data_IF_518690169058
#
_entry.id   IF_518690169058
#
_cell.length_a   1.000
_cell.length_b   1.000
_cell.length_c   1.000
_cell.angle_alpha   90.00
_cell.angle_beta   90.00
_cell.angle_gamma   90.00
#
_symmetry.space_group_name_H-M   'P 1'
#
loop_
_entity.id
_entity.type
_entity.pdbx_description
1 polymer ?
#
# COMPACT_ATOMS: atom_id res chain seq x y z
N UNK A 1 -2.98 -29.81 16.36
CA UNK A 1 -3.10 -29.10 15.48
C UNK A 1 -2.39 -28.95 14.29
N UNK A 2 -2.90 -28.97 13.30
CA UNK A 2 -2.07 -28.99 11.95
C UNK A 2 -2.48 -27.29 10.77
N UNK A 3 -1.45 -26.89 10.18
CA UNK A 3 -1.50 -26.19 9.10
C UNK A 3 -1.76 -26.72 7.73
N UNK A 4 -2.06 -25.80 7.13
CA UNK A 4 -2.48 -25.76 5.46
C UNK A 4 -2.73 -25.43 5.27
N UNK A 5 -2.02 -25.17 3.74
CA UNK A 5 -1.99 -24.00 2.92
C UNK A 5 -2.91 -24.07 1.60
N UNK A 6 -3.79 -22.97 1.63
CA UNK A 6 -5.18 -22.89 0.76
C UNK A 6 -4.74 -22.30 -0.27
N UNK A 7 -4.46 -22.90 -1.83
CA UNK A 7 -4.20 -22.14 -2.75
C UNK A 7 -5.30 -21.27 -3.72
N UNK A 8 -6.42 -21.73 -3.41
CA UNK A 8 -7.08 -21.22 -4.04
C UNK A 8 -7.43 -19.50 -3.23
N UNK A 9 -7.31 -19.45 -1.80
CA UNK A 9 -7.47 -18.08 -1.18
C UNK A 9 -5.87 -17.65 -0.97
N UNK A 10 -5.23 -18.46 -1.18
CA UNK A 10 -3.91 -17.76 -0.58
C UNK A 10 -3.60 -17.24 0.81
N UNK A 11 -3.91 -18.57 1.77
CA UNK A 11 -3.75 -18.20 3.19
C UNK A 11 -3.47 -19.75 3.79
N UNK A 12 -2.91 -19.52 5.05
CA UNK A 12 -2.60 -20.76 5.92
C UNK A 12 -4.25 -20.87 6.81
N UNK A 13 -4.83 -21.76 6.70
CA UNK A 13 -5.88 -22.33 7.23
C UNK A 13 -5.23 -23.61 8.58
N UNK A 14 -5.43 -23.43 9.80
CA UNK A 14 -6.06 -23.62 10.82
C UNK A 14 -6.97 -24.68 11.46
N UNK A 15 -6.55 -25.99 11.04
CA UNK A 15 -6.65 -27.01 11.33
C UNK A 15 -6.99 -27.61 12.81
N UNK A 16 -8.33 -27.65 13.36
CA UNK A 16 -8.06 -27.84 14.97
C UNK A 16 -8.82 -29.44 15.01
N UNK A 17 -7.81 -30.07 15.93
CA UNK A 17 -8.74 -31.35 16.26
C UNK A 17 -9.38 -31.31 16.85
N UNK A 18 -10.98 -31.54 16.95
CA UNK A 18 -12.20 -31.90 18.21
C UNK A 18 -11.38 -32.97 19.63
N UNK A 19 -11.26 -32.36 20.27
CA UNK A 19 -10.64 -32.95 21.97
C UNK A 19 -10.68 -32.22 22.67
N UNK A 20 -9.73 -33.19 23.78
CA UNK A 20 -9.63 -32.82 24.90
C UNK A 20 -8.88 -30.68 25.15
N UNK A 21 -7.84 -30.55 24.46
CA UNK A 21 -6.99 -29.69 24.11
C UNK A 21 -7.49 -28.84 23.14
N UNK A 22 -8.87 -28.53 22.57
CA UNK A 22 -9.18 -27.94 21.40
C UNK A 22 -9.42 -26.83 21.61
N UNK A 23 -10.04 -26.07 22.95
CA UNK A 23 -10.09 -24.91 23.27
C UNK A 23 -9.06 -24.03 23.67
N UNK A 24 -8.04 -24.79 24.31
CA UNK A 24 -6.67 -24.16 24.25
C UNK A 24 -5.91 -24.10 22.96
N UNK A 25 -6.20 -24.46 22.08
CA UNK A 25 -5.91 -24.56 20.60
C UNK A 25 -6.29 -23.42 19.99
N UNK A 26 -7.49 -23.33 20.00
CA UNK A 26 -8.13 -22.46 19.42
C UNK A 26 -7.77 -20.70 19.95
N UNK A 27 -8.15 -20.81 21.48
CA UNK A 27 -7.08 -19.32 21.83
C UNK A 27 -6.10 -19.23 21.55
N UNK A 28 -4.87 -20.52 21.76
CA UNK A 28 -3.57 -19.68 21.08
C UNK A 28 -3.87 -19.46 19.63
N UNK A 29 -4.64 -19.88 18.74
CA UNK A 29 -4.82 -19.60 17.23
C UNK A 29 -5.36 -17.97 17.41
N UNK A 30 -6.32 -17.41 17.87
CA UNK A 30 -6.62 -16.36 18.30
C UNK A 30 -5.62 -15.60 18.79
N UNK A 31 -5.44 -15.49 19.79
CA UNK A 31 -4.27 -14.87 20.20
C UNK A 31 -3.21 -14.71 18.94
N UNK A 32 -2.61 -15.77 18.33
CA UNK A 32 -1.60 -15.55 17.43
C UNK A 32 -2.28 -14.68 16.63
N UNK A 33 -3.39 -14.00 16.05
CA UNK A 33 -4.31 -13.52 15.42
C UNK A 33 -4.05 -13.94 14.08
N UNK A 34 -5.00 -15.00 14.06
CA UNK A 34 -5.41 -15.76 12.95
C UNK A 34 -7.13 -15.21 13.08
N UNK A 35 -7.64 -15.04 11.79
CA UNK A 35 -9.16 -14.41 11.16
C UNK A 35 -9.92 -15.34 11.40
N UNK A 36 -11.30 -15.49 11.40
CA UNK A 36 -12.49 -16.37 11.06
C UNK A 36 -12.84 -16.16 9.95
N UNK A 37 -13.01 -16.99 8.91
CA UNK A 37 -14.22 -17.18 7.61
C UNK A 37 -15.47 -16.61 7.77
N UNK A 38 -16.39 -17.07 9.17
CA UNK A 38 -17.42 -17.17 9.38
C UNK A 38 -17.93 -17.84 9.40
N UNK A 39 -19.92 -17.73 9.48
CA UNK A 39 -20.04 -18.95 9.18
C UNK A 39 -20.60 -18.89 7.87
N UNK A 40 -20.48 -20.57 7.51
CA UNK A 40 -20.78 -21.49 8.23
C UNK A 40 -19.40 -22.56 8.11
N UNK A 41 -18.93 -22.30 8.31
CA UNK A 41 -17.59 -22.64 8.25
C UNK A 41 -16.26 -22.49 9.50
N UNK A 42 -16.72 -21.63 9.51
CA UNK A 42 -15.63 -20.55 11.06
C UNK A 42 -14.01 -21.26 10.92
N UNK A 43 -13.93 -21.72 9.77
CA UNK A 43 -12.32 -21.67 9.49
C UNK A 43 -10.99 -20.83 10.08
N UNK A 44 -9.93 -20.99 10.72
CA UNK A 44 -9.01 -20.08 10.93
C UNK A 44 -7.80 -19.62 10.45
N UNK A 45 -8.10 -18.93 9.39
CA UNK A 45 -7.00 -18.71 8.80
C UNK A 45 -5.76 -16.92 8.64
N UNK A 46 -4.77 -17.37 8.04
CA UNK A 46 -4.15 -16.30 8.36
C UNK A 46 -3.00 -15.97 6.69
N UNK A 47 -2.93 -14.55 6.32
CA UNK A 47 -2.31 -14.62 5.11
C UNK A 47 -0.54 -14.13 5.22
N UNK A 48 -0.73 -13.64 6.37
CA UNK A 48 1.13 -13.18 6.95
C UNK A 48 1.33 -13.91 7.26
N UNK A 49 2.59 -13.81 7.59
CA UNK A 49 3.92 -14.81 8.32
C UNK A 49 3.88 -14.77 10.11
N UNK A 50 3.28 -12.91 10.26
CA UNK A 50 3.68 -13.08 11.58
C UNK A 50 2.44 -13.98 12.36
N UNK A 51 1.39 -13.63 12.12
CA UNK A 51 0.79 -14.73 13.32
C UNK A 51 1.21 -16.35 12.99
N UNK A 52 1.59 -16.83 12.08
CA UNK A 52 2.48 -18.05 11.90
C UNK A 52 3.92 -18.37 13.03
N UNK A 53 4.62 -16.73 12.85
CA UNK A 53 5.70 -17.05 14.19
C UNK A 53 5.57 -16.75 15.06
N UNK A 54 4.23 -16.05 15.93
CA UNK A 54 3.62 -15.87 16.78
C UNK A 54 2.98 -17.33 17.62
N UNK A 55 2.76 -18.11 16.75
CA UNK A 55 2.10 -19.84 16.70
C UNK A 55 3.55 -20.77 17.21
N UNK A 56 4.53 -20.32 16.55
CA UNK A 56 5.71 -21.22 16.69
C UNK A 56 6.36 -20.91 18.08
N UNK A 57 6.26 -19.47 18.75
CA UNK A 57 6.55 -18.29 19.73
C UNK A 57 5.42 -19.94 20.64
N UNK A 58 4.46 -19.37 20.47
CA UNK A 58 3.51 -19.93 21.76
C UNK A 58 3.03 -20.99 21.34
N UNK A 59 3.46 -22.29 20.83
CA UNK A 59 3.29 -23.29 20.21
C UNK A 59 1.33 -24.21 21.80
N UNK A 60 0.69 -24.47 20.21
CA UNK A 60 -0.46 -25.45 21.01
C UNK A 60 -0.69 -27.00 21.43
N UNK A 61 -1.22 -26.56 22.69
CA UNK A 61 -0.44 -27.74 23.92
C UNK A 61 -1.00 -29.15 23.17
N UNK A 62 -1.98 -29.53 21.81
CA UNK A 62 -1.81 -30.19 20.87
C UNK A 62 -0.68 -30.60 19.78
N UNK A 63 0.52 -29.41 20.09
CA UNK A 63 1.41 -29.74 18.91
C UNK A 63 0.93 -28.82 17.79
N UNK A 64 2.05 -28.17 17.38
CA UNK A 64 1.92 -27.64 15.55
C UNK A 64 2.60 -28.66 14.58
N UNK A 65 1.53 -28.71 13.93
CA UNK A 65 2.24 -29.56 12.23
C UNK A 65 2.21 -28.90 11.13
N UNK A 66 3.17 -28.62 10.39
CA UNK A 66 3.09 -28.02 9.50
C UNK A 66 2.76 -28.81 7.92
N UNK A 67 2.25 -29.00 7.06
CA UNK A 67 2.47 -29.86 5.67
C UNK A 67 3.47 -29.22 4.61
N UNK A 68 3.94 -29.86 4.09
CA UNK A 68 5.70 -29.63 3.20
C UNK A 68 5.33 -28.51 2.25
N UNK A 69 3.73 -28.22 1.64
CA UNK A 69 3.20 -27.17 1.11
C UNK A 69 3.76 -26.08 1.60
N UNK A 70 2.66 -26.28 3.11
CA UNK A 70 2.60 -24.72 3.94
C UNK A 70 4.15 -24.40 4.32
N UNK A 71 5.00 -25.41 4.48
CA UNK A 71 6.03 -24.78 5.15
C UNK A 71 7.11 -24.21 3.76
N UNK A 72 6.62 -24.27 3.15
CA UNK A 72 7.44 -23.52 1.39
C UNK A 72 7.15 -22.21 1.25
N UNK A 73 5.32 -22.06 1.27
CA UNK A 73 4.52 -21.25 1.10
C UNK A 73 5.47 -20.39 2.25
N UNK A 74 5.43 -20.92 4.07
CA UNK A 74 5.56 -20.04 4.96
C UNK A 74 7.00 -19.10 4.92
N UNK A 75 8.05 -20.43 4.62
CA UNK A 75 9.57 -19.21 4.11
C UNK A 75 9.52 -18.47 2.70
N UNK A 76 8.78 -18.49 2.03
CA UNK A 76 8.93 -17.68 0.72
C UNK A 76 8.20 -16.12 1.61
N UNK A 77 7.12 -16.58 2.39
CA UNK A 77 6.23 -15.18 2.54
C UNK A 77 7.17 -14.82 3.75
N UNK A 78 7.66 -15.30 4.63
CA UNK A 78 8.32 -14.52 5.83
C UNK A 78 9.49 -14.00 5.08
N UNK A 79 10.60 -14.50 4.10
CA UNK A 79 11.78 -14.24 3.51
C UNK A 79 11.08 -12.46 2.50
N UNK A 80 10.10 -12.30 2.62
CA UNK A 80 9.36 -11.62 1.41
C UNK A 80 9.13 -10.34 2.39
N UNK A 81 8.43 -11.28 3.54
CA UNK A 81 8.08 -10.13 4.59
C UNK A 81 9.26 -9.23 5.80
N UNK A 82 10.62 -10.12 5.81
CA UNK A 82 12.14 -9.50 6.34
C UNK A 82 12.30 -8.41 5.21
N UNK A 83 12.59 -8.85 3.96
CA UNK A 83 13.38 -7.97 2.93
C UNK A 83 12.22 -6.77 2.80
N UNK A 84 10.68 -6.93 2.91
CA UNK A 84 10.03 -5.37 3.20
C UNK A 84 9.91 -4.36 4.23
N UNK A 85 10.56 -5.11 5.33
CA UNK A 85 10.97 -4.83 7.03
C UNK A 85 12.33 -3.84 6.58
N UNK A 86 12.97 -4.59 5.67
CA UNK A 86 14.37 -4.21 5.68
C UNK A 86 14.67 -3.09 4.94
N UNK A 87 13.98 -2.85 3.74
CA UNK A 87 13.39 -1.64 2.61
C UNK A 87 12.97 -0.89 3.09
N UNK A 88 11.67 -0.79 3.71
CA UNK A 88 11.06 0.15 4.61
C UNK A 88 12.18 0.77 5.88
N UNK A 89 12.81 0.06 6.20
CA UNK A 89 14.00 0.76 7.65
C UNK A 89 14.73 2.00 6.86
N UNK A 90 15.43 1.49 5.64
CA UNK A 90 16.32 2.06 4.52
C UNK A 90 15.60 3.02 4.25
N UNK A 91 14.24 3.22 3.54
CA UNK A 91 13.64 4.20 2.86
C UNK A 91 12.86 5.48 3.75
N UNK A 92 12.92 5.02 5.20
CA UNK A 92 12.59 5.67 6.66
C UNK A 92 13.71 6.87 6.59
N UNK A 93 15.62 5.58 6.88
CA UNK A 93 16.52 6.94 7.22
C UNK A 93 16.28 7.97 5.82
N UNK A 94 16.41 7.18 4.28
CA UNK A 94 16.72 7.88 3.21
C UNK A 94 16.04 9.62 3.18
N UNK A 95 14.68 9.01 3.68
CA UNK A 95 13.50 9.92 4.08
C UNK A 95 13.70 11.50 5.12
N UNK A 96 14.72 10.63 5.87
CA UNK A 96 14.95 12.10 7.26
C UNK A 96 16.42 12.35 6.38
N UNK A 97 17.04 12.02 6.33
CA UNK A 97 18.17 12.08 5.35
C UNK A 97 18.14 13.37 4.20
N UNK A 98 17.26 13.40 3.23
CA UNK A 98 16.58 14.20 2.41
C UNK A 98 15.97 14.89 2.93
N UNK A 99 15.03 14.74 4.22
CA UNK A 99 14.30 16.06 5.24
C UNK A 99 15.28 16.96 5.69
N UNK A 100 16.47 16.48 6.39
CA UNK A 100 17.82 17.57 6.81
C UNK A 100 18.49 18.08 5.63
N UNK A 101 18.45 17.33 4.48
CA UNK A 101 19.05 18.16 2.82
C UNK A 101 18.24 18.96 3.11
N UNK A 102 17.29 19.13 3.20
CA UNK A 102 16.28 20.24 2.30
C UNK A 102 16.29 21.21 3.79
N UNK A 103 16.55 21.10 4.78
CA UNK A 103 16.55 21.96 5.83
C UNK A 103 18.01 22.71 5.82
N UNK A 104 19.02 21.55 4.92
CA UNK A 104 20.35 22.82 4.71
C UNK A 104 20.15 23.73 3.67
N UNK A 105 19.37 23.36 2.61
CA UNK A 105 19.97 23.73 1.64
C UNK A 105 18.58 25.57 1.64
N UNK A 106 17.17 25.42 2.97
CA UNK A 106 16.80 26.01 3.37
C UNK A 106 17.39 27.16 4.37
N UNK A 107 18.30 26.55 4.67
CA UNK A 107 19.14 27.73 5.36
C UNK A 107 19.60 28.95 4.25
N UNK A 108 19.08 28.73 2.71
CA UNK A 108 19.89 29.85 1.92
C UNK A 108 18.81 31.07 2.15
N UNK A 109 18.77 32.17 3.38
CA UNK A 109 18.99 33.65 3.58
C UNK A 109 17.29 34.07 3.34
N UNK A 110 16.62 34.18 4.41
CA UNK A 110 15.64 34.16 5.17
C UNK A 110 14.99 35.96 4.50
N UNK A 111 15.98 37.02 4.06
CA UNK A 111 15.87 38.17 3.94
C UNK A 111 15.45 39.44 2.99
N UNK A 112 16.01 38.35 1.91
CA UNK A 112 15.77 39.13 0.24
C UNK A 112 14.39 38.30 -0.42
N UNK A 113 12.96 38.85 -0.66
CA UNK A 113 12.14 38.36 -1.67
C UNK A 113 12.62 38.22 -2.87
N UNK A 114 13.24 39.14 -3.18
CA UNK A 114 14.10 38.93 -4.92
C UNK A 114 15.58 38.50 -4.51
N UNK A 115 16.42 37.65 -4.98
CA UNK A 115 17.85 37.08 -5.74
C UNK A 115 17.47 37.39 -7.13
N UNK A 116 19.02 37.92 -7.39
CA UNK A 116 19.36 37.98 -9.37
C UNK A 116 20.23 36.83 -9.13
N UNK A 117 20.03 35.34 -9.85
CA UNK A 117 21.09 34.68 -9.97
C UNK A 117 21.73 34.60 -11.26
N UNK A 118 23.21 35.32 -11.00
CA UNK A 118 24.16 36.20 -12.26
C UNK A 118 24.35 34.57 -13.40
N UNK A 119 24.85 33.53 -12.65
CA UNK A 119 25.15 32.67 -13.54
C UNK A 119 23.89 31.89 -14.17
N UNK A 120 22.42 32.64 -14.00
CA UNK A 120 21.63 31.99 -15.20
C UNK A 120 20.66 32.99 -15.33
N UNK A 121 21.22 34.31 -15.53
CA UNK A 121 20.70 35.58 -15.81
C UNK A 121 18.48 35.71 -15.22
N UNK A 122 18.28 35.51 -14.41
CA UNK A 122 16.81 35.00 -14.23
C UNK A 122 16.62 35.38 -12.56
N UNK A 123 15.36 35.62 -12.49
CA UNK A 123 15.29 36.17 -11.08
C UNK A 123 14.11 35.33 -10.76
N UNK A 124 14.70 35.17 -9.59
CA UNK A 124 14.29 33.70 -8.57
C UNK A 124 12.96 34.14 -7.65
N UNK A 125 12.14 34.47 -7.62
CA UNK A 125 10.76 34.55 -6.67
C UNK A 125 10.63 33.65 -5.82
N UNK A 126 10.30 33.70 -4.72
CA UNK A 126 10.52 32.90 -3.52
C UNK A 126 8.90 32.56 -3.48
N UNK A 127 8.12 31.53 -3.70
CA UNK A 127 6.66 31.54 -3.19
C UNK A 127 6.82 31.37 -2.03
N UNK A 128 6.91 31.48 -1.09
CA UNK A 128 6.08 30.71 -0.05
C UNK A 128 5.19 30.23 -0.23
N UNK A 129 4.40 28.87 0.35
CA UNK A 129 3.27 28.27 0.49
C UNK A 129 2.70 28.75 0.75
N UNK A 130 1.41 29.74 0.72
CA UNK A 130 0.61 29.90 1.81
C UNK A 130 0.30 29.48 3.01
N UNK A 131 0.29 29.53 4.03
CA UNK A 131 -0.58 28.90 5.14
C UNK A 131 -1.72 28.79 5.13
N UNK A 132 -2.72 28.37 3.91
CA UNK A 132 -3.83 28.01 4.27
C UNK A 132 -4.38 26.59 4.97
N UNK A 133 -4.62 26.74 6.46
CA UNK A 133 -5.25 25.56 7.06
C UNK A 133 -6.64 24.95 5.77
N UNK A 134 -6.27 24.71 4.99
CA UNK A 134 -7.69 23.77 4.80
C UNK A 134 -7.39 22.44 4.17
N UNK A 135 -7.45 21.28 5.33
CA UNK A 135 -8.34 19.84 4.40
C UNK A 135 -9.35 19.88 3.66
N UNK A 136 -9.54 20.38 2.73
CA UNK A 136 -10.45 20.37 1.87
C UNK A 136 -11.52 19.40 2.25
N UNK A 137 -12.21 18.68 2.74
CA UNK A 137 -12.72 17.78 2.49
C UNK A 137 -12.96 17.70 0.59
N UNK A 138 -12.63 16.58 0.48
CA UNK A 138 -12.01 15.74 -1.10
C UNK A 138 -13.95 16.00 -1.49
N UNK A 139 -13.81 17.18 -2.44
CA UNK A 139 -15.19 17.00 -3.25
C UNK A 139 -15.02 16.67 -4.41
N UNK A 140 -15.78 15.71 -4.73
CA UNK A 140 -15.99 14.77 -6.15
C UNK A 140 -16.50 16.12 -6.95
N UNK A 141 -15.56 16.08 -8.07
CA UNK A 141 -16.06 16.40 -8.74
C UNK A 141 -17.16 16.06 -9.76
N UNK A 142 -18.24 17.00 -10.11
CA UNK A 142 -19.42 16.79 -10.89
C UNK A 142 -19.11 15.79 -12.09
N UNK A 143 -19.79 15.12 -12.19
CA UNK A 143 -19.52 14.15 -13.82
C UNK A 143 -19.57 15.03 -14.98
N UNK A 144 -18.58 15.05 -15.86
CA UNK A 144 -18.62 15.81 -16.64
C UNK A 144 -20.21 15.76 -17.97
N UNK A 145 -20.47 16.49 -18.25
CA UNK A 145 -21.57 17.03 -18.35
C UNK A 145 -21.61 16.77 -20.62
N UNK A 146 -20.72 16.40 -20.77
CA UNK A 146 -20.17 16.35 -21.95
C UNK A 146 -19.40 15.05 -22.51
N UNK A 147 -20.02 14.78 -23.79
CA UNK A 147 -19.22 13.28 -23.98
C UNK A 147 -18.28 13.80 -25.37
N UNK A 148 -17.44 13.07 -25.69
CA UNK A 148 -16.89 13.07 -26.90
C UNK A 148 -17.59 12.84 -28.25
N UNK A 149 -17.59 12.73 -29.57
CA UNK A 149 -17.97 13.33 -30.33
C UNK A 149 -17.95 11.40 -31.35
N UNK A 150 -16.74 11.40 -30.77
CA UNK A 150 -16.26 9.86 -31.33
C UNK A 150 -16.23 8.72 -30.98
N UNK A 151 -16.02 8.82 -29.66
CA UNK A 151 -16.26 7.51 -28.73
C UNK A 151 -17.09 7.34 -27.14
N UNK A 152 -17.86 8.62 -27.45
CA UNK A 152 -19.11 8.80 -26.54
C UNK A 152 -18.55 8.83 -25.16
N UNK A 153 -17.28 8.90 -24.58
CA UNK A 153 -16.40 8.61 -23.40
C UNK A 153 -16.72 10.66 -22.92
N UNK A 154 -16.84 10.27 -21.92
CA UNK A 154 -17.01 11.68 -20.81
C UNK A 154 -16.31 12.18 -20.98
N UNK A 155 -16.21 13.65 -21.57
CA UNK A 155 -15.30 15.09 -21.39
C UNK A 155 -15.06 15.64 -20.09
N UNK A 156 -13.37 15.48 -19.75
CA UNK A 156 -13.18 16.35 -18.78
C UNK A 156 -13.14 17.98 -18.86
N UNK A 157 -13.01 18.71 -18.07
CA UNK A 157 -13.07 20.13 -18.32
C UNK A 157 -11.61 21.22 -18.54
N UNK A 158 -10.59 19.86 -18.71
CA UNK A 158 -9.25 20.80 -19.51
C UNK A 158 -9.30 19.81 -20.79
N UNK A 159 -10.21 18.95 -21.49
CA UNK A 159 -10.42 18.77 -22.73
C UNK A 159 -10.61 19.79 -23.51
N UNK A 160 -10.61 20.02 -24.89
CA UNK A 160 -11.31 20.98 -25.41
C UNK A 160 -11.83 20.96 -26.79
N UNK A 161 -13.10 21.04 -27.36
CA UNK A 161 -13.50 20.87 -28.76
C UNK A 161 -14.36 19.62 -28.91
N UNK A 162 -14.81 19.22 -27.87
CA UNK A 162 -16.11 18.20 -28.03
C UNK A 162 -15.15 16.51 -28.31
N UNK A 163 -14.13 16.30 -28.17
CA UNK A 163 -13.08 15.74 -28.38
C UNK A 163 -12.05 15.20 -27.36
N UNK A 164 -12.26 13.66 -26.96
CA UNK A 164 -11.35 13.17 -25.83
C UNK A 164 -10.00 13.52 -26.39
N UNK A 165 -8.96 13.28 -25.53
CA UNK A 165 -7.70 13.74 -25.77
C UNK A 165 -7.10 12.57 -26.07
N UNK A 166 -7.27 11.21 -25.94
CA UNK A 166 -7.09 10.05 -26.80
C UNK A 166 -7.42 9.81 -28.17
N UNK A 167 -9.08 10.63 -29.08
CA UNK A 167 -9.58 10.50 -29.80
C UNK A 167 -8.22 11.86 -30.71
N UNK A 168 -8.48 12.91 -30.33
CA UNK A 168 -7.62 13.61 -30.57
C UNK A 168 -5.75 13.28 -30.48
N UNK A 169 -5.30 12.59 -29.60
CA UNK A 169 -3.95 12.25 -29.77
C UNK A 169 -3.94 10.72 -31.38
N UNK A 170 -5.07 10.03 -31.39
CA UNK A 170 -5.72 8.93 -32.76
C UNK A 170 -5.03 9.85 -34.49
N UNK A 171 -5.85 10.90 -33.70
CA UNK A 171 -6.27 11.82 -35.19
C UNK A 171 -4.74 12.66 -35.63
N UNK A 172 -3.90 13.00 -34.60
CA UNK A 172 -2.88 13.98 -34.92
C UNK A 172 -2.12 12.87 -35.55
N UNK A 173 -1.87 11.45 -34.94
CA UNK A 173 -1.07 10.16 -35.05
C UNK A 173 -1.67 10.11 -36.46
N UNK A 174 -2.95 9.97 -37.34
CA UNK A 174 -3.13 10.14 -38.59
C UNK A 174 -2.82 10.92 -39.40
N UNK A 175 -2.67 12.23 -38.83
CA UNK A 175 -1.71 13.46 -39.68
C UNK A 175 -0.35 13.52 -40.39
N UNK A 176 0.58 12.98 -39.62
CA UNK A 176 1.23 12.56 -39.87
C UNK A 176 1.83 10.97 -40.85
#
# INVERSE_FOLDING_TARGET
>A
MRLTWDEQNSYFLAELTPGDKWREDMETVKAAGFKTTGPPSWQWYAQKAAPLNKLRENRPSSGLTLTELALQKYQDINSKEEAKAALKAQLVLARKEAEKQVKKELKCKDDNEYYFDEDIQCRCIVVRPAETPSVSKFVRPEPPKETCMICDDPLYLYESKNICIWCEHELEKQKL
#
